data_IF_820848855671
#
_entry.id   IF_820848855671
#
_cell.length_a   1.000
_cell.length_b   1.000
_cell.length_c   1.000
_cell.angle_alpha   90.00
_cell.angle_beta   90.00
_cell.angle_gamma   90.00
#
_symmetry.space_group_name_H-M   'P 1'
#
loop_
_entity.id
_entity.type
_entity.pdbx_description
1 polymer ?
#
# COMPACT_ATOMS: atom_id res chain seq x y z
N UNK A 1 6.73 3.13 30.48
CA UNK A 1 6.09 3.27 29.32
C UNK A 1 7.13 2.74 28.43
N UNK A 2 6.83 1.78 27.67
CA UNK A 2 7.90 1.69 26.31
C UNK A 2 7.06 2.39 24.82
N UNK A 3 8.19 3.30 24.76
CA UNK A 3 7.91 4.36 23.36
C UNK A 3 7.90 3.07 22.71
N UNK A 4 6.68 3.02 21.93
CA UNK A 4 6.67 2.85 21.15
C UNK A 4 6.56 3.10 19.93
N UNK A 5 7.36 2.84 19.29
CA UNK A 5 8.25 3.01 18.10
C UNK A 5 7.53 3.27 16.88
N UNK A 6 7.03 4.54 16.55
CA UNK A 6 5.76 4.91 15.42
C UNK A 6 6.57 4.69 14.45
N UNK A 7 6.01 3.86 13.37
CA UNK A 7 5.89 3.15 12.30
C UNK A 7 5.79 4.21 11.09
N UNK A 8 6.19 5.87 11.03
CA UNK A 8 6.28 6.93 10.50
C UNK A 8 6.06 6.54 9.09
N UNK A 9 5.78 6.64 7.56
CA UNK A 9 5.98 6.61 6.71
C UNK A 9 7.99 6.42 6.27
N UNK A 10 8.71 6.98 7.05
CA UNK A 10 10.29 6.62 6.96
C UNK A 10 10.65 5.50 7.19
N UNK A 11 9.83 4.39 7.82
CA UNK A 11 10.29 3.47 8.58
C UNK A 11 10.61 2.00 7.81
N UNK A 12 10.96 1.23 7.85
CA UNK A 12 11.14 0.02 7.52
C UNK A 12 10.18 -0.52 6.74
N UNK A 13 9.04 -0.76 7.78
CA UNK A 13 7.73 -0.88 7.66
C UNK A 13 7.01 -0.64 6.44
N UNK A 14 6.93 0.57 6.39
CA UNK A 14 6.50 1.41 5.54
C UNK A 14 7.16 0.81 3.63
N UNK A 15 8.66 0.78 3.48
CA UNK A 15 9.13 0.86 2.60
C UNK A 15 8.98 -1.10 2.25
N UNK A 16 8.70 -1.66 3.20
CA UNK A 16 8.63 -3.04 2.69
C UNK A 16 7.40 -3.02 2.18
N UNK A 17 6.29 -2.17 2.65
CA UNK A 17 4.38 -2.36 2.09
C UNK A 17 4.73 -1.92 0.68
N UNK A 18 5.70 -0.71 0.64
CA UNK A 18 5.69 0.19 -1.02
C UNK A 18 5.99 -0.88 -2.17
N UNK A 19 7.04 -1.56 -1.40
CA UNK A 19 7.71 -3.08 -2.49
C UNK A 19 6.07 -3.93 -2.95
N UNK A 20 6.31 -4.54 -2.04
CA UNK A 20 5.56 -5.75 -1.87
C UNK A 20 3.84 -4.90 -2.67
N UNK A 21 3.28 -3.34 -2.71
CA UNK A 21 2.70 -2.98 -3.46
C UNK A 21 3.24 -2.76 -5.15
N UNK A 22 4.31 -2.25 -5.33
CA UNK A 22 4.81 -2.64 -6.62
C UNK A 22 4.93 -3.58 -7.07
N UNK A 23 5.14 -4.57 -6.54
CA UNK A 23 5.43 -6.18 -7.01
C UNK A 23 3.45 -6.63 -7.46
N UNK A 24 2.96 -6.14 -6.52
CA UNK A 24 1.81 -6.76 -6.86
C UNK A 24 1.24 -5.99 -8.30
N UNK A 25 1.39 -4.82 -8.69
CA UNK A 25 1.52 -4.19 -10.08
C UNK A 25 1.76 -4.41 -11.20
N UNK A 26 3.27 -4.90 -10.89
CA UNK A 26 4.11 -5.05 -11.64
C UNK A 26 3.50 -6.95 -12.33
N UNK A 27 3.00 -7.50 -11.43
CA UNK A 27 2.32 -9.31 -11.34
C UNK A 27 1.14 -8.93 -12.22
N UNK A 28 0.17 -7.98 -11.72
CA UNK A 28 -1.01 -7.48 -12.40
C UNK A 28 -0.70 -7.50 -13.78
N UNK A 29 -0.20 -6.42 -14.65
CA UNK A 29 0.60 -6.21 -15.55
C UNK A 29 0.62 -7.40 -16.53
N UNK A 30 1.95 -8.47 -15.68
CA UNK A 30 2.04 -9.41 -16.27
C UNK A 30 1.29 -10.72 -16.48
N UNK A 31 0.16 -10.72 -15.63
CA UNK A 31 -1.33 -11.50 -16.14
C UNK A 31 -2.05 -10.83 -17.26
N UNK A 32 -2.27 -9.60 -17.14
CA UNK A 32 -3.28 -8.76 -18.28
C UNK A 32 -2.22 -8.84 -19.74
N UNK A 33 -0.54 -9.45 -19.82
CA UNK A 33 -0.08 -8.88 -21.22
C UNK A 33 0.41 -10.09 -21.69
N UNK A 34 0.42 -11.37 -20.71
CA UNK A 34 1.23 -12.37 -21.67
C UNK A 34 0.11 -13.39 -21.40
N UNK A 35 0.72 -14.71 -22.47
CA UNK A 35 0.11 -15.79 -22.40
C UNK A 35 1.09 -16.86 -21.06
N UNK A 36 0.16 -17.04 -20.55
CA UNK A 36 0.57 -17.46 -19.16
C UNK A 36 0.10 -19.46 -18.94
N UNK A 37 1.01 -20.41 -19.02
CA UNK A 37 0.35 -21.65 -18.69
C UNK A 37 -1.03 -21.61 -17.75
N UNK A 38 -1.52 -22.73 -17.66
CA UNK A 38 -2.69 -23.28 -17.01
C UNK A 38 -1.78 -23.62 -15.52
N UNK A 39 -1.13 -24.34 -15.48
CA UNK A 39 -0.57 -25.07 -14.11
C UNK A 39 0.24 -23.47 -13.56
N UNK A 40 0.76 -22.81 -14.33
CA UNK A 40 1.19 -21.52 -13.35
C UNK A 40 0.47 -20.47 -12.59
N UNK A 41 -0.38 -20.21 -13.70
CA UNK A 41 -1.69 -19.80 -12.98
C UNK A 41 -1.87 -20.58 -11.53
N UNK A 42 -2.19 -21.92 -11.55
CA UNK A 42 -2.29 -22.70 -11.22
C UNK A 42 -1.56 -22.53 -9.47
N UNK A 43 -0.40 -22.48 -9.66
CA UNK A 43 0.46 -22.59 -8.80
C UNK A 43 0.51 -20.69 -7.93
N UNK A 44 -0.16 -20.11 -9.25
CA UNK A 44 -0.06 -18.85 -8.52
C UNK A 44 -0.79 -18.13 -7.07
N UNK A 45 -2.00 -18.91 -7.91
CA UNK A 45 -3.25 -19.04 -6.83
C UNK A 45 -3.50 -19.77 -5.82
N UNK A 46 -2.90 -20.98 -5.38
CA UNK A 46 -2.23 -21.50 -4.98
C UNK A 46 -1.55 -20.88 -3.73
N UNK A 47 -0.77 -20.23 -4.03
CA UNK A 47 0.26 -19.60 -3.37
C UNK A 47 -0.45 -17.98 -2.55
N UNK A 48 -1.29 -17.25 -3.50
CA UNK A 48 -2.01 -15.87 -2.98
C UNK A 48 -3.20 -16.58 -2.18
N UNK A 49 -3.35 -17.86 -2.06
CA UNK A 49 -4.99 -18.46 -1.41
C UNK A 49 -4.15 -18.52 -0.34
N UNK A 50 -3.25 -18.87 0.48
CA UNK A 50 -2.24 -19.25 1.31
C UNK A 50 -1.83 -18.31 1.89
N UNK A 51 -1.57 -17.00 1.51
CA UNK A 51 -1.39 -15.80 1.96
C UNK A 51 -2.31 -15.20 2.21
N UNK A 52 -3.30 -14.80 1.93
CA UNK A 52 -4.51 -14.55 2.36
C UNK A 52 -4.94 -15.16 3.29
N UNK A 53 -5.03 -16.47 3.49
CA UNK A 53 -5.07 -17.32 4.70
C UNK A 53 -4.66 -16.76 5.99
N UNK A 54 -2.92 -16.34 5.66
CA UNK A 54 -2.16 -16.04 6.79
C UNK A 54 -2.77 -14.44 7.40
N UNK A 55 -3.08 -13.68 6.20
CA UNK A 55 -3.42 -12.15 6.40
C UNK A 55 -4.29 -12.03 6.99
N UNK A 56 -5.38 -12.80 6.98
CA UNK A 56 -6.38 -12.59 8.03
C UNK A 56 -6.77 -12.79 9.67
N UNK A 57 -5.39 -13.59 9.71
CA UNK A 57 -5.11 -13.34 11.34
C UNK A 57 -4.50 -11.98 12.04
N UNK A 58 -4.52 -10.93 10.95
CA UNK A 58 -3.86 -10.00 11.34
C UNK A 58 -5.42 -8.45 11.51
N UNK A 59 -5.47 -7.87 12.51
CA UNK A 59 -6.60 -7.03 12.52
C UNK A 59 -6.82 -6.08 11.29
N UNK A 60 -7.72 -5.75 10.60
CA UNK A 60 -9.04 -4.93 10.12
C UNK A 60 -8.11 -3.11 10.58
N UNK A 61 -7.58 -2.45 9.69
CA UNK A 61 -7.14 -1.41 9.74
C UNK A 61 -7.83 -0.55 8.04
N UNK A 62 -9.27 -0.42 8.44
CA UNK A 62 -10.04 0.40 7.21
C UNK A 62 -10.06 1.74 6.86
N UNK A 63 -9.21 2.01 6.32
CA UNK A 63 -8.87 3.52 5.83
C UNK A 63 -8.56 4.56 6.96
N UNK A 64 -7.49 5.95 6.50
CA UNK A 64 -7.31 6.27 7.36
C UNK A 64 -7.53 6.72 8.87
N UNK A 65 -8.91 6.70 8.91
CA UNK A 65 -9.45 6.95 10.21
C UNK A 65 -8.84 5.46 11.49
N UNK A 66 -9.27 4.49 11.01
CA UNK A 66 -8.63 3.32 11.77
C UNK A 66 -7.22 3.29 11.79
N UNK A 67 -6.74 3.58 10.89
CA UNK A 67 -4.67 3.70 10.71
C UNK A 67 -4.71 4.83 11.84
N UNK A 68 -4.93 5.87 12.43
CA UNK A 68 -5.06 7.20 12.93
C UNK A 68 -5.16 6.39 14.38
N UNK A 69 -6.30 5.96 14.95
CA UNK A 69 -6.74 5.86 16.21
C UNK A 69 -5.93 4.76 16.35
N UNK A 70 -4.54 3.35 16.08
CA UNK A 70 -3.85 2.52 16.37
C UNK A 70 -2.80 3.37 17.01
N UNK A 71 -2.64 4.85 16.66
CA UNK A 71 -1.86 5.08 17.23
C UNK A 71 -0.09 5.14 17.11
N UNK A 72 0.07 3.76 16.39
CA UNK A 72 1.06 3.26 15.89
C UNK A 72 1.43 3.68 14.52
N UNK A 73 1.43 3.88 13.70
CA UNK A 73 1.63 3.91 12.22
C UNK A 73 1.54 5.78 12.20
N UNK A 74 2.18 6.41 12.82
CA UNK A 74 2.57 8.02 12.78
C UNK A 74 1.06 8.85 12.28
N UNK A 75 0.95 9.93 12.18
CA UNK A 75 -0.03 10.62 11.81
C UNK A 75 -1.45 10.62 10.48
N UNK A 76 -2.47 10.83 10.38
CA UNK A 76 -3.37 10.56 9.74
C UNK A 76 -3.10 11.16 8.48
N UNK A 77 -2.47 11.88 8.24
CA UNK A 77 -1.92 12.81 7.16
C UNK A 77 -1.12 11.88 5.83
N UNK A 78 0.25 11.72 6.77
CA UNK A 78 1.27 11.09 6.14
C UNK A 78 0.64 9.66 5.89
N UNK A 79 -0.36 8.62 6.88
CA UNK A 79 -0.97 7.53 6.49
C UNK A 79 -1.63 7.77 5.51
N UNK A 80 -2.21 8.63 4.98
CA UNK A 80 -3.28 8.95 3.79
C UNK A 80 -2.57 8.68 2.66
N UNK A 81 -1.40 9.27 2.73
CA UNK A 81 -0.29 9.13 1.67
C UNK A 81 0.16 7.83 1.70
N UNK A 82 -0.49 6.43 1.98
CA UNK A 82 0.40 5.60 2.26
C UNK A 82 -0.37 4.53 1.76
N UNK A 83 -1.77 4.72 2.31
CA UNK A 83 -2.68 3.27 1.68
C UNK A 83 -4.15 4.06 1.60
N UNK A 84 -4.04 5.28 0.75
CA UNK A 84 -4.82 5.51 -0.20
C UNK A 84 -5.34 4.97 -1.68
N UNK A 85 -6.88 4.49 -2.14
CA UNK A 85 -6.44 3.71 -3.34
C UNK A 85 -6.30 4.49 -4.60
N UNK A 86 -6.67 5.55 -4.19
CA UNK A 86 -6.25 7.00 -5.38
C UNK A 86 -4.36 6.97 -5.52
N UNK A 87 -3.99 7.63 -4.36
CA UNK A 87 -2.42 8.26 -4.43
C UNK A 87 -1.25 7.73 -3.47
N UNK A 88 -1.97 6.66 -2.51
CA UNK A 88 -1.07 5.65 -1.65
C UNK A 88 -0.42 4.63 -2.46
N UNK A 89 0.85 5.44 -2.14
CA UNK A 89 2.66 4.48 -2.16
C UNK A 89 2.62 3.38 -1.82
N UNK A 90 1.63 2.45 -0.58
CA UNK A 90 1.56 1.51 -0.16
C UNK A 90 0.28 0.71 -1.05
N UNK A 91 -0.51 1.37 -1.54
CA UNK A 91 -1.50 0.26 -2.75
C UNK A 91 -0.97 -0.13 -3.85
N UNK A 92 -1.36 -1.28 -4.25
CA UNK A 92 -1.10 -2.11 -5.60
C UNK A 92 -2.33 -1.37 -6.53
N UNK A 93 -3.73 -0.98 -5.88
CA UNK A 93 -4.78 -0.05 -6.56
C UNK A 93 -4.11 1.46 -6.87
N UNK A 94 -3.58 2.00 -6.41
CA UNK A 94 -3.07 3.37 -6.86
C UNK A 94 -2.09 3.67 -8.09
N UNK A 95 -2.59 3.88 -9.12
CA UNK A 95 -2.10 4.60 -10.28
C UNK A 95 -0.33 5.34 -10.24
N UNK A 96 0.07 4.95 -10.60
CA UNK A 96 1.38 6.31 -10.88
C UNK A 96 1.49 7.76 -10.82
N UNK A 97 0.34 8.08 -9.59
CA UNK A 97 0.13 9.41 -10.12
C UNK A 97 1.86 10.15 -9.31
N UNK A 98 1.85 11.52 -9.86
CA UNK A 98 2.76 12.50 -9.54
C UNK A 98 1.91 13.44 -9.22
N UNK A 99 1.25 14.21 -7.88
CA UNK A 99 0.73 14.98 -7.61
C UNK A 99 1.37 16.56 -6.94
N UNK A 100 1.09 17.26 -7.85
CA UNK A 100 2.19 18.90 -7.63
C UNK A 100 1.38 19.35 -6.55
N UNK A 101 1.22 20.15 -5.70
CA UNK A 101 0.13 20.78 -4.77
C UNK A 101 1.00 22.43 -5.10
N UNK A 102 0.10 23.06 -6.10
CA UNK A 102 0.29 25.19 -6.26
C UNK A 102 -0.54 25.73 -5.01
N UNK A 103 0.54 26.18 -4.60
CA UNK A 103 -0.13 27.02 -3.51
C UNK A 103 -1.56 27.99 -4.61
N UNK A 104 -1.76 28.25 -4.21
CA UNK A 104 -3.06 29.40 -4.82
C UNK A 104 -2.42 30.47 -4.50
N UNK A 105 -1.36 30.81 -3.88
CA UNK A 105 -1.01 32.39 -3.54
C UNK A 105 0.51 32.65 -4.36
N UNK A 106 0.93 31.49 -5.35
CA UNK A 106 2.13 31.67 -6.29
C UNK A 106 1.65 31.81 -7.93
N UNK A 107 0.48 32.11 -8.27
CA UNK A 107 -0.39 32.38 -9.28
C UNK A 107 -0.39 33.83 -9.50
N UNK A 108 0.22 35.00 -8.91
CA UNK A 108 0.15 36.56 -9.08
C UNK A 108 1.50 36.98 -8.35
N UNK A 109 2.55 36.77 -8.86
CA UNK A 109 3.81 36.89 -8.86
C UNK A 109 4.55 37.18 -10.68
#
# INVERSE_FOLDING_TARGET
>A
MAKTTELHPHTPYWQKRRLLAENLKALQLLLLSREIPEEYLDRLNSLLTENNRQLDNYPVLAGKKAWGESGRYGDEDPIACEVSPLIGKSSALSPPLRIWLHDKNTAEA
#
